data_IF_561516782764
#
_entry.id   IF_561516782764
#
_cell.length_a   1.000
_cell.length_b   1.000
_cell.length_c   1.000
_cell.angle_alpha   90.00
_cell.angle_beta   90.00
_cell.angle_gamma   90.00
#
_symmetry.space_group_name_H-M   'P 1'
#
loop_
_entity.id
_entity.type
_entity.pdbx_description
1 polymer ?
#
# COMPACT_ATOMS: atom_id res chain seq x y z
N UNK A 1 -16.45 -15.43 34.55
CA UNK A 1 -15.01 -14.46 33.72
C UNK A 1 -14.40 -15.28 32.92
N UNK A 2 -13.89 -15.83 33.51
CA UNK A 2 -13.38 -16.69 32.56
C UNK A 2 -13.73 -17.12 31.14
N UNK A 3 -15.26 -17.86 31.44
CA UNK A 3 -15.65 -17.88 30.36
C UNK A 3 -16.40 -17.14 29.52
N UNK A 4 -16.40 -15.74 30.28
CA UNK A 4 -16.73 -14.79 29.06
C UNK A 4 -15.69 -14.29 28.35
N UNK A 5 -14.60 -14.44 29.28
CA UNK A 5 -13.24 -14.14 28.16
C UNK A 5 -12.33 -14.86 27.30
N UNK A 6 -13.29 -16.12 27.05
CA UNK A 6 -12.56 -17.13 26.66
C UNK A 6 -13.77 -16.69 25.00
N UNK A 7 -15.03 -16.97 25.55
CA UNK A 7 -16.00 -16.27 24.29
C UNK A 7 -15.58 -15.27 23.24
N UNK A 8 -15.14 -14.26 24.03
CA UNK A 8 -14.57 -12.99 23.57
C UNK A 8 -13.54 -13.47 23.00
N UNK A 9 -12.18 -14.09 22.90
CA UNK A 9 -10.88 -14.32 22.63
C UNK A 9 -11.46 -15.24 21.19
N UNK A 10 -12.30 -16.28 21.52
CA UNK A 10 -12.81 -16.63 20.04
C UNK A 10 -13.10 -15.85 18.77
N UNK A 11 -14.13 -15.03 19.40
CA UNK A 11 -15.04 -14.04 18.76
C UNK A 11 -13.78 -12.92 18.14
N UNK A 12 -12.87 -12.83 18.86
CA UNK A 12 -11.70 -11.77 18.26
C UNK A 12 -11.05 -12.55 17.17
N UNK A 13 -10.37 -14.14 17.43
CA UNK A 13 -10.27 -14.70 16.16
C UNK A 13 -10.55 -14.76 15.16
N UNK A 14 -11.95 -14.76 14.59
CA UNK A 14 -12.81 -14.69 13.73
C UNK A 14 -12.19 -13.29 12.85
N UNK A 15 -11.94 -12.60 13.24
CA UNK A 15 -11.58 -11.28 12.98
C UNK A 15 -10.35 -11.06 11.73
N UNK A 16 -10.11 -10.62 10.68
CA UNK A 16 -9.07 -10.43 9.71
C UNK A 16 -8.05 -10.21 10.35
N UNK A 17 -7.78 -8.84 10.84
CA UNK A 17 -6.46 -8.40 11.86
C UNK A 17 -6.19 -9.31 12.93
N UNK A 18 -6.35 -10.77 13.13
CA UNK A 18 -6.28 -12.17 13.69
C UNK A 18 -5.74 -13.04 13.55
N UNK A 19 -6.37 -13.62 11.93
CA UNK A 19 -5.95 -14.44 11.42
C UNK A 19 -4.30 -15.19 11.65
N UNK A 20 -5.12 -16.51 12.01
CA UNK A 20 -3.94 -17.33 12.52
C UNK A 20 -3.32 -17.12 13.75
N UNK A 21 -3.88 -15.96 14.69
CA UNK A 21 -3.55 -16.03 16.00
C UNK A 21 -3.36 -17.20 16.87
N UNK A 22 -3.27 -17.18 17.28
CA UNK A 22 -3.58 -18.67 18.66
C UNK A 22 -4.87 -17.82 19.47
N UNK A 23 -6.35 -18.50 19.69
CA UNK A 23 -7.16 -17.80 20.44
C UNK A 23 -6.67 -17.53 22.14
N UNK A 24 -5.77 -18.63 22.68
CA UNK A 24 -4.94 -18.01 23.87
C UNK A 24 -4.28 -16.63 24.04
N UNK A 25 -3.60 -16.14 23.01
CA UNK A 25 -2.69 -15.01 22.96
C UNK A 25 -3.67 -13.79 22.57
N UNK A 26 -4.85 -13.88 22.60
CA UNK A 26 -6.07 -12.99 22.25
C UNK A 26 -6.89 -12.83 23.88
N UNK A 27 -6.76 -13.59 24.79
CA UNK A 27 -7.00 -13.02 26.05
C UNK A 27 -6.43 -13.02 26.69
N UNK A 28 -5.39 -11.63 27.13
CA UNK A 28 -5.32 -10.30 27.62
C UNK A 28 -6.22 -9.04 26.92
N UNK A 29 -6.03 -9.11 25.80
CA UNK A 29 -6.89 -8.27 24.68
C UNK A 29 -8.52 -8.12 25.58
N UNK A 30 -8.96 -9.65 24.63
CA UNK A 30 -10.23 -9.97 24.97
C UNK A 30 -10.62 -9.29 26.48
N UNK A 31 -9.65 -9.13 27.49
CA UNK A 31 -10.25 -8.91 28.77
C UNK A 31 -10.51 -7.62 28.91
N UNK A 32 -9.57 -6.96 28.39
CA UNK A 32 -9.41 -5.19 28.31
C UNK A 32 -10.36 -4.27 27.40
N UNK A 33 -11.06 -5.28 25.93
CA UNK A 33 -12.00 -4.41 25.35
C UNK A 33 -13.36 -4.58 26.44
N UNK A 34 -14.34 -3.90 25.92
CA UNK A 34 -15.68 -3.51 26.55
C UNK A 34 -16.74 -3.74 24.95
N UNK A 35 -18.00 -4.41 24.88
CA UNK A 35 -19.33 -4.81 24.03
C UNK A 35 -19.04 -2.87 23.92
N UNK A 36 -19.37 -2.98 22.19
CA UNK A 36 -19.77 -2.03 21.67
C UNK A 36 -21.05 -1.86 20.67
N UNK A 37 -22.31 -1.09 21.09
CA UNK A 37 -23.75 -1.35 20.71
C UNK A 37 -23.89 0.27 20.21
N UNK A 38 -24.10 0.39 18.96
CA UNK A 38 -24.41 1.39 17.99
C UNK A 38 -25.54 1.75 17.35
N UNK A 39 -26.21 2.97 17.36
CA UNK A 39 -27.25 2.92 16.10
C UNK A 39 -26.98 3.44 14.46
N UNK A 40 -28.01 3.48 13.73
CA UNK A 40 -27.35 4.34 12.64
C UNK A 40 -27.14 5.80 12.54
N UNK A 41 -26.33 6.24 11.76
CA UNK A 41 -26.06 7.72 11.83
C UNK A 41 -25.44 8.38 13.06
N UNK A 42 -24.54 7.48 14.03
CA UNK A 42 -23.92 7.77 15.41
C UNK A 42 -22.05 8.10 14.91
N UNK A 43 -22.42 9.06 15.21
CA UNK A 43 -20.05 9.60 15.01
C UNK A 43 -19.60 8.60 16.15
N UNK A 44 -19.09 7.96 15.77
CA UNK A 44 -18.22 6.99 17.15
C UNK A 44 -16.72 7.98 17.05
N UNK A 45 -16.32 8.26 16.31
CA UNK A 45 -14.82 9.11 16.39
C UNK A 45 -15.06 10.42 15.39
N UNK A 46 -14.12 11.49 15.46
CA UNK A 46 -14.53 12.84 15.18
C UNK A 46 -12.76 13.19 14.34
N UNK A 47 -12.78 13.58 13.03
CA UNK A 47 -11.27 14.23 12.70
C UNK A 47 -11.12 14.72 13.67
N UNK A 48 -9.52 15.38 14.04
CA UNK A 48 -8.88 15.89 14.73
C UNK A 48 -9.01 16.29 16.18
N UNK A 49 -9.72 15.12 16.88
CA UNK A 49 -10.34 14.90 18.06
C UNK A 49 -8.62 14.30 18.79
N UNK A 50 -8.61 14.19 20.48
CA UNK A 50 -7.75 13.42 20.72
C UNK A 50 -7.38 11.39 21.12
N UNK A 51 -6.89 10.83 20.22
CA UNK A 51 -7.09 9.93 20.23
C UNK A 51 -7.22 9.08 21.48
N UNK A 52 -7.89 8.14 22.32
CA UNK A 52 -7.93 7.34 23.56
C UNK A 52 -8.56 6.02 23.45
N UNK A 53 -8.68 5.79 22.22
CA UNK A 53 -9.76 4.37 21.78
C UNK A 53 -9.80 3.82 20.23
N UNK A 54 -9.78 2.61 20.18
CA UNK A 54 -9.54 2.18 18.98
C UNK A 54 -11.39 1.56 18.63
N UNK A 55 -11.79 0.86 17.75
CA UNK A 55 -12.79 -0.10 17.67
C UNK A 55 -12.63 -1.11 16.84
N UNK A 56 -13.03 -2.67 17.06
CA UNK A 56 -13.22 -3.65 16.28
C UNK A 56 -14.86 -4.43 16.26
N UNK A 57 -14.83 -4.11 15.14
CA UNK A 57 -15.81 -3.95 13.79
C UNK A 57 -16.24 -5.50 14.20
N UNK A 58 -17.75 -5.91 14.99
CA UNK A 58 -18.04 -7.46 14.59
C UNK A 58 -18.81 -7.46 13.57
N UNK A 59 -19.99 -6.76 13.46
CA UNK A 59 -20.87 -6.39 12.75
C UNK A 59 -21.61 -5.22 12.11
N UNK A 60 -22.11 -5.14 11.21
CA UNK A 60 -22.45 -3.85 10.73
C UNK A 60 -21.31 -3.04 9.65
N UNK A 61 -21.83 -1.49 9.28
CA UNK A 61 -20.40 -0.98 8.87
C UNK A 61 -20.63 0.17 9.02
N UNK A 62 -19.64 0.87 9.21
CA UNK A 62 -19.43 2.13 9.29
C UNK A 62 -18.67 2.91 7.99
N UNK A 63 -18.82 4.02 8.16
CA UNK A 63 -18.10 5.20 6.80
C UNK A 63 -17.02 6.00 7.88
N UNK A 64 -15.40 5.59 7.12
CA UNK A 64 -14.88 6.41 7.32
C UNK A 64 -14.34 7.79 6.79
N UNK A 65 -14.61 8.63 6.75
CA UNK A 65 -14.29 10.59 6.16
C UNK A 65 -13.21 10.73 6.44
N UNK A 66 -12.26 11.01 5.69
CA UNK A 66 -10.90 11.88 5.44
C UNK A 66 -11.17 13.39 4.79
N UNK A 67 -10.92 14.09 5.34
CA UNK A 67 -10.53 15.88 5.09
C UNK A 67 -9.26 16.33 4.63
N UNK A 68 -8.30 16.24 3.50
CA UNK A 68 -7.50 16.00 3.34
C UNK A 68 -7.19 18.01 3.81
N UNK A 69 -5.43 18.51 3.89
CA UNK A 69 -5.64 19.78 4.20
C UNK A 69 -5.58 20.65 2.92
N UNK A 70 -5.72 20.33 1.61
CA UNK A 70 -6.49 20.31 0.25
C UNK A 70 -8.11 20.32 0.26
N UNK A 71 -8.94 19.93 1.36
CA UNK A 71 -10.16 19.89 1.13
C UNK A 71 -10.54 18.56 0.33
N UNK A 72 -10.08 17.97 -0.11
CA UNK A 72 -10.25 16.57 -0.70
C UNK A 72 -11.30 15.97 0.47
N UNK A 73 -11.82 15.17 -0.15
CA UNK A 73 -13.11 14.16 0.94
C UNK A 73 -12.41 12.68 0.54
N UNK A 74 -12.07 11.91 1.39
CA UNK A 74 -11.58 10.52 0.85
C UNK A 74 -12.80 9.72 1.73
N UNK A 75 -13.44 8.96 1.56
CA UNK A 75 -14.63 7.90 2.07
C UNK A 75 -14.49 6.34 1.85
N UNK A 76 -14.13 5.78 2.71
CA UNK A 76 -13.93 4.33 2.86
C UNK A 76 -15.25 3.63 4.09
N UNK A 77 -15.12 2.33 3.70
CA UNK A 77 -15.93 1.75 4.60
C UNK A 77 -15.20 0.82 5.56
N UNK A 78 -15.16 0.93 6.69
CA UNK A 78 -15.30 -0.20 7.56
C UNK A 78 -16.01 -1.27 7.76
N UNK A 79 -15.63 -2.33 7.73
CA UNK A 79 -16.50 -3.58 7.42
C UNK A 79 -15.86 -4.36 8.81
N UNK A 80 -17.19 -5.72 9.00
CA UNK A 80 -16.84 -6.49 10.25
C UNK A 80 -15.45 -6.95 9.85
N UNK A 81 -14.77 -7.61 10.89
CA UNK A 81 -13.49 -8.18 11.15
C UNK A 81 -12.70 -7.27 11.20
N UNK A 82 -12.69 -5.45 10.54
CA UNK A 82 -11.48 -4.38 10.78
C UNK A 82 -11.51 -3.77 12.27
N UNK A 83 -10.38 -3.40 12.20
CA UNK A 83 -9.91 -2.34 13.24
C UNK A 83 -10.26 -0.96 12.83
N UNK A 84 -10.52 -0.08 13.64
CA UNK A 84 -10.85 1.81 13.14
C UNK A 84 -10.37 2.41 14.42
N UNK A 85 -9.56 3.35 14.05
CA UNK A 85 -8.91 4.21 15.08
C UNK A 85 -7.39 4.24 15.98
N UNK A 86 -6.98 2.75 14.95
CA UNK A 86 -5.13 2.53 15.38
C UNK A 86 -4.44 3.25 15.01
N UNK A 87 -4.22 4.18 13.90
CA UNK A 87 -3.58 4.60 13.06
C UNK A 87 -3.21 5.96 14.15
N UNK A 88 -4.24 6.87 14.71
CA UNK A 88 -4.25 7.80 15.68
C UNK A 88 -3.25 7.41 17.17
N UNK A 89 -3.90 6.34 17.27
CA UNK A 89 -3.31 5.75 18.94
C UNK A 89 -1.86 5.50 18.26
N UNK A 90 -1.29 4.27 17.24
CA UNK A 90 -0.27 4.07 16.84
C UNK A 90 0.60 5.64 16.77
N UNK A 91 0.45 6.49 15.94
CA UNK A 91 1.14 7.51 15.63
C UNK A 91 1.30 8.69 16.80
N UNK A 92 0.78 8.66 17.88
CA UNK A 92 0.38 9.36 18.96
C UNK A 92 0.13 10.71 18.54
N UNK A 93 -1.02 10.76 17.62
CA UNK A 93 -1.64 11.85 16.30
C UNK A 93 -2.92 12.18 17.14
N UNK A 94 -3.70 13.11 16.82
CA UNK A 94 -5.57 13.49 16.08
C UNK A 94 -5.66 12.83 15.66
N UNK A 95 -7.40 12.24 15.80
CA UNK A 95 -7.75 11.26 14.47
C UNK A 95 -7.81 11.46 13.26
N UNK A 96 -7.38 10.85 12.07
CA UNK A 96 -7.23 11.37 10.95
C UNK A 96 -8.39 11.15 10.02
N UNK A 97 -9.72 10.68 10.83
CA UNK A 97 -11.06 10.90 10.05
C UNK A 97 -12.13 10.49 11.09
N UNK A 98 -13.19 11.03 10.58
CA UNK A 98 -14.32 10.61 11.36
C UNK A 98 -14.80 9.38 10.67
N UNK A 99 -15.44 8.95 11.77
CA UNK A 99 -16.12 7.15 11.75
C UNK A 99 -17.49 7.50 12.43
N UNK A 100 -18.49 7.35 11.42
CA UNK A 100 -19.90 7.19 11.66
C UNK A 100 -20.36 5.77 10.86
N UNK A 101 -21.36 5.24 12.05
CA UNK A 101 -22.41 4.02 11.46
C UNK A 101 -22.73 4.62 10.50
N UNK A 102 -22.89 3.26 9.65
CA UNK A 102 -23.69 3.66 7.85
C UNK A 102 -25.30 3.03 8.39
N UNK A 103 -25.40 2.14 9.77
CA UNK A 103 -26.70 1.39 10.48
C UNK A 103 -26.44 0.95 11.45
N UNK A 104 -26.71 0.25 12.26
CA UNK A 104 -26.44 -0.71 13.73
C UNK A 104 -25.69 -1.31 12.99
N UNK A 105 -24.84 -1.39 14.70
CA UNK A 105 -22.88 -1.80 13.96
C UNK A 105 -23.06 -2.18 15.42
N UNK A 106 -21.76 -3.93 15.92
CA UNK A 106 -21.67 -3.98 17.15
C UNK A 106 -20.11 -4.48 16.72
N UNK A 107 -19.64 -4.36 18.03
CA UNK A 107 -18.02 -4.88 17.68
C UNK A 107 -17.65 -4.28 19.26
N UNK A 108 -16.34 -4.28 19.43
CA UNK A 108 -15.66 -4.05 20.68
C UNK A 108 -14.85 -2.84 20.81
N UNK A 109 -14.93 -1.84 21.98
CA UNK A 109 -13.70 -0.56 22.06
C UNK A 109 -13.04 -1.01 23.36
N UNK A 110 -11.71 -0.44 22.44
CA UNK A 110 -10.42 -0.81 23.62
C UNK A 110 -9.93 0.88 23.70
N UNK A 111 -9.19 0.66 25.11
CA UNK A 111 -8.18 1.95 25.08
C UNK A 111 -6.94 2.08 25.02
N UNK A 112 -6.43 2.79 25.44
CA UNK A 112 -5.00 3.22 25.66
C UNK A 112 -4.52 1.69 26.08
N UNK A 113 -4.83 1.27 26.88
CA UNK A 113 -4.24 -0.01 27.84
C UNK A 113 -4.91 -1.68 27.14
N UNK A 114 -6.11 -1.62 26.48
CA UNK A 114 -6.36 -2.46 25.61
C UNK A 114 -5.46 -2.62 24.51
N UNK A 115 -4.97 -1.12 23.89
CA UNK A 115 -4.30 -0.74 22.81
C UNK A 115 -2.63 -1.32 23.12
N UNK A 116 -2.07 -1.00 24.31
CA UNK A 116 -0.98 -1.67 24.49
C UNK A 116 -0.84 -3.62 24.29
N UNK A 117 -1.93 -3.82 25.13
CA UNK A 117 -2.30 -5.28 24.78
C UNK A 117 -2.54 -5.91 23.20
N UNK A 118 -3.24 -5.13 22.89
CA UNK A 118 -3.47 -5.65 21.12
C UNK A 118 -1.81 -5.73 20.53
N UNK A 119 -0.88 -4.41 20.84
CA UNK A 119 0.01 -4.57 20.19
C UNK A 119 1.29 -5.76 20.68
N UNK A 120 0.92 -6.41 21.72
CA UNK A 120 1.56 -7.25 22.41
C UNK A 120 1.12 -8.83 21.81
N UNK A 121 0.18 -9.38 21.22
CA UNK A 121 0.01 -10.54 20.31
C UNK A 121 0.54 -10.73 19.19
N UNK A 122 1.43 -11.78 19.81
CA UNK A 122 2.59 -12.27 18.49
C UNK A 122 1.73 -12.24 17.48
N UNK A 123 2.53 -11.62 16.12
CA UNK A 123 2.65 -11.50 14.95
C UNK A 123 1.85 -10.26 14.61
N UNK A 124 1.01 -9.49 15.03
CA UNK A 124 0.01 -8.44 15.25
C UNK A 124 0.37 -7.48 14.56
N UNK A 125 1.88 -7.08 14.82
CA UNK A 125 2.37 -5.60 14.79
C UNK A 125 2.83 -5.40 13.08
N UNK A 126 3.00 -6.36 12.34
CA UNK A 126 3.33 -6.38 10.83
C UNK A 126 2.03 -6.37 10.12
N UNK A 127 0.37 -6.73 10.61
CA UNK A 127 -0.39 -7.02 10.28
C UNK A 127 -0.81 -5.54 10.33
N UNK A 128 -1.20 -4.82 11.58
CA UNK A 128 -1.38 -3.81 12.22
C UNK A 128 -1.02 -2.35 10.93
N UNK A 129 0.44 -2.25 10.98
CA UNK A 129 1.70 -1.80 10.18
C UNK A 129 1.05 -1.56 8.31
N UNK A 130 1.06 -2.79 8.01
CA UNK A 130 0.20 -3.22 6.74
C UNK A 130 -1.33 -2.53 6.20
N UNK A 131 -1.82 -2.13 7.36
CA UNK A 131 -3.32 -2.13 7.52
C UNK A 131 -3.50 -0.50 8.00
N UNK A 132 -2.16 0.12 8.35
CA UNK A 132 -2.24 1.61 8.03
C UNK A 132 -1.70 2.30 7.12
N UNK A 133 -0.98 1.41 6.83
CA UNK A 133 -0.16 1.67 5.29
C UNK A 133 -1.14 1.94 4.14
N UNK A 134 -1.88 1.14 4.19
CA UNK A 134 -2.97 0.76 2.84
C UNK A 134 -3.71 2.12 3.30
N UNK A 135 -4.54 2.42 4.50
CA UNK A 135 -5.48 3.56 4.61
C UNK A 135 -4.92 4.57 4.40
N UNK A 136 -3.24 4.68 5.06
CA UNK A 136 -2.66 6.10 4.59
C UNK A 136 -2.66 6.64 3.11
N UNK A 137 -2.67 5.67 2.55
CA UNK A 137 -2.54 5.68 1.38
C UNK A 137 -3.23 5.83 0.59
N UNK A 138 -4.57 5.30 0.71
CA UNK A 138 -5.88 5.68 0.16
C UNK A 138 -5.86 7.36 0.65
N UNK A 139 -5.37 7.89 1.61
CA UNK A 139 -6.04 8.72 1.74
C UNK A 139 -5.21 10.22 0.90
N UNK A 140 -4.37 9.86 0.05
CA UNK A 140 -3.31 10.53 -0.54
C UNK A 140 -4.22 11.09 -1.75
N UNK A 141 -4.17 12.59 -1.52
CA UNK A 141 -4.40 13.06 -2.74
C UNK A 141 -3.62 12.74 -4.38
N UNK A 142 -3.78 12.37 -5.28
CA UNK A 142 -2.95 11.87 -6.23
C UNK A 142 -2.35 13.54 -6.59
N UNK A 143 -1.16 13.00 -7.30
CA UNK A 143 -0.21 13.91 -7.55
C UNK A 143 -0.26 13.88 -8.77
N UNK A 144 -1.06 14.93 -9.51
CA UNK A 144 -1.28 15.44 -10.76
C UNK A 144 0.22 15.19 -12.00
N UNK A 145 0.37 14.71 -12.98
CA UNK A 145 2.11 14.19 -13.96
C UNK A 145 1.41 15.00 -15.09
N UNK A 146 2.13 15.11 -15.89
CA UNK A 146 2.28 15.47 -16.98
C UNK A 146 3.51 14.85 -17.94
N UNK A 147 2.84 13.88 -18.87
CA UNK A 147 3.83 12.66 -19.67
C UNK A 147 4.33 13.57 -21.11
N UNK A 148 5.70 13.00 -21.45
CA UNK A 148 6.36 13.70 -22.97
C UNK A 148 5.42 14.37 -23.50
N UNK A 149 3.91 13.64 -23.84
CA UNK A 149 3.41 14.07 -25.07
C UNK A 149 2.51 15.22 -24.42
N UNK A 150 2.63 15.72 -23.53
CA UNK A 150 1.56 16.51 -22.55
C UNK A 150 0.29 15.85 -21.79
N UNK A 151 0.36 14.86 -22.41
CA UNK A 151 -1.12 13.33 -21.62
C UNK A 151 -0.99 14.75 -19.78
N UNK A 152 -2.22 14.55 -19.21
CA UNK A 152 -2.32 14.31 -17.82
C UNK A 152 -2.16 13.43 -17.26
N UNK A 153 -1.86 12.80 -16.25
CA UNK A 153 -2.25 11.83 -15.89
C UNK A 153 -2.12 11.71 -14.00
N UNK A 154 -2.36 10.78 -13.38
CA UNK A 154 -2.18 10.84 -11.94
C UNK A 154 -1.23 9.65 -11.25
N UNK A 155 -0.53 9.93 -10.08
CA UNK A 155 0.55 9.66 -9.85
C UNK A 155 0.15 8.91 -7.96
N UNK A 156 -0.18 8.23 -7.73
CA UNK A 156 -0.47 7.50 -6.41
C UNK A 156 0.00 6.07 -5.89
N UNK A 157 0.47 5.76 -4.55
CA UNK A 157 0.73 4.49 -4.41
C UNK A 157 -0.71 3.68 -4.70
N UNK A 158 0.10 2.40 -4.57
CA UNK A 158 -0.66 1.27 -5.12
C UNK A 158 -2.43 1.36 -4.00
N UNK A 159 -3.25 0.94 -4.56
CA UNK A 159 -4.54 0.70 -3.59
C UNK A 159 -5.06 -0.86 -3.49
N UNK A 160 -5.40 -0.79 -2.24
CA UNK A 160 -6.27 -2.30 -2.55
C UNK A 160 -7.43 -2.20 -3.43
N UNK A 161 -7.45 -3.39 -4.27
CA UNK A 161 -8.35 -3.27 -5.44
C UNK A 161 -7.77 -2.90 -7.37
N UNK A 162 -6.84 -2.19 -6.73
CA UNK A 162 -6.36 -1.73 -8.09
C UNK A 162 -6.14 -2.98 -9.29
N UNK A 163 -5.54 -4.30 -8.37
CA UNK A 163 -4.69 -5.42 -9.20
C UNK A 163 -6.60 -5.88 -10.09
N UNK A 164 -7.21 -5.98 -9.11
CA UNK A 164 -8.88 -6.56 -9.81
C UNK A 164 -9.46 -5.22 -11.08
N UNK A 165 -8.86 -3.99 -11.03
CA UNK A 165 -9.48 -2.95 -11.78
C UNK A 165 -8.69 -3.54 -12.75
N UNK A 166 -7.02 -3.31 -13.25
CA UNK A 166 -6.18 -4.29 -14.22
C UNK A 166 -7.14 -5.58 -14.39
N UNK A 167 -7.29 -6.48 -14.12
CA UNK A 167 -7.76 -7.66 -14.73
C UNK A 167 -9.23 -7.55 -15.44
N UNK A 168 -9.62 -6.56 -14.50
CA UNK A 168 -11.67 -5.85 -14.97
C UNK A 168 -12.05 -5.09 -15.79
N UNK A 169 -10.39 -3.56 -15.86
CA UNK A 169 -10.79 -2.91 -16.23
C UNK A 169 -10.66 -2.84 -18.18
N UNK A 170 -11.14 -1.54 -18.46
CA UNK A 170 -11.10 -1.25 -19.79
C UNK A 170 -9.19 -1.37 -20.58
N UNK A 171 -8.41 -1.17 -19.49
CA UNK A 171 -7.05 -1.35 -20.14
C UNK A 171 -6.76 -2.49 -20.70
N UNK A 172 -6.15 -2.78 -21.82
CA UNK A 172 -5.66 -3.98 -22.18
C UNK A 172 -4.03 -3.76 -22.51
N UNK A 173 -3.73 -4.95 -21.61
CA UNK A 173 -2.43 -5.44 -21.33
C UNK A 173 -2.20 -6.44 -23.15
N UNK A 174 -0.92 -6.53 -23.57
CA UNK A 174 -1.35 -7.15 -24.83
C UNK A 174 -0.18 -8.45 -24.66
N UNK A 175 -0.46 -9.52 -24.89
CA UNK A 175 0.19 -10.67 -24.50
C UNK A 175 2.17 -10.44 -24.70
N UNK A 176 2.31 -9.59 -25.47
CA UNK A 176 3.60 -9.63 -25.18
C UNK A 176 4.33 -8.45 -24.20
N UNK A 177 3.49 -7.29 -23.74
CA UNK A 177 3.62 -6.65 -22.34
C UNK A 177 3.78 -7.56 -21.07
N UNK A 178 2.64 -8.51 -21.13
CA UNK A 178 2.65 -9.45 -19.72
C UNK A 178 3.78 -10.11 -20.28
N UNK A 179 4.45 -11.10 -21.53
CA UNK A 179 5.70 -11.73 -21.67
C UNK A 179 6.46 -11.14 -21.22
N UNK A 180 6.71 -9.93 -20.96
CA UNK A 180 8.45 -8.95 -21.37
C UNK A 180 8.04 -8.52 -19.71
N UNK A 181 6.81 -8.35 -18.74
CA UNK A 181 6.94 -8.23 -17.36
C UNK A 181 6.94 -9.48 -16.46
N UNK A 182 6.25 -10.83 -17.28
CA UNK A 182 6.47 -11.97 -16.30
C UNK A 182 7.77 -13.06 -16.83
N UNK A 183 8.26 -12.42 -17.87
CA UNK A 183 9.31 -13.62 -18.87
C UNK A 183 8.45 -15.04 -18.93
N UNK A 184 7.21 -15.29 -19.26
CA UNK A 184 6.24 -16.05 -19.32
C UNK A 184 5.54 -16.03 -20.08
N UNK A 185 5.48 -16.98 -21.31
CA UNK A 185 3.91 -17.33 -22.01
C UNK A 185 2.83 -17.82 -21.21
N UNK A 186 2.71 -18.04 -20.03
CA UNK A 186 1.70 -18.42 -19.68
C UNK A 186 1.21 -16.68 -18.44
N UNK A 187 0.00 -16.87 -18.53
CA UNK A 187 -1.10 -16.20 -17.28
C UNK A 187 -0.18 -16.25 -16.63
N UNK A 188 -0.36 -15.17 -15.78
CA UNK A 188 0.25 -15.26 -14.10
C UNK A 188 -0.76 -16.01 -13.28
N UNK A 189 -0.22 -16.99 -12.44
CA UNK A 189 -0.71 -17.59 -11.37
C UNK A 189 -1.64 -16.78 -10.72
N UNK A 190 -2.44 -17.39 -9.95
CA UNK A 190 -3.86 -16.52 -9.07
C UNK A 190 -2.90 -16.54 -7.76
N UNK A 191 -1.99 -17.06 -7.07
CA UNK A 191 -0.80 -17.29 -6.05
C UNK A 191 -0.22 -15.91 -6.34
N UNK A 192 0.60 -15.71 -7.41
CA UNK A 192 1.45 -14.94 -7.76
C UNK A 192 0.47 -13.63 -7.98
N UNK A 193 -0.33 -13.08 -8.67
CA UNK A 193 -1.41 -11.78 -8.66
C UNK A 193 -1.54 -11.65 -6.99
N UNK A 194 -2.27 -12.45 -6.31
CA UNK A 194 -2.39 -12.53 -4.63
C UNK A 194 -1.03 -11.17 -4.40
N UNK A 195 0.27 -12.65 -4.25
CA UNK A 195 1.64 -12.00 -3.74
C UNK A 195 1.53 -10.65 -4.69
N UNK A 196 1.48 -10.06 -5.44
CA UNK A 196 1.66 -8.69 -6.21
C UNK A 196 1.27 -7.88 -5.65
N UNK A 197 -0.29 -8.07 -5.13
CA UNK A 197 -1.22 -7.57 -4.80
C UNK A 197 -1.22 -6.99 -3.48
N UNK A 198 -0.55 -8.02 -2.48
CA UNK A 198 0.31 -7.95 -1.42
C UNK A 198 1.18 -7.08 -0.59
N UNK A 199 0.77 -5.46 -0.83
CA UNK A 199 1.77 -4.30 -0.65
C UNK A 199 1.95 -4.19 0.53
N UNK A 200 2.95 -4.03 1.64
CA UNK A 200 3.71 -3.33 2.64
C UNK A 200 3.60 -2.16 2.68
N UNK A 201 4.27 -1.63 1.53
CA UNK A 201 4.96 -0.31 1.17
C UNK A 201 6.39 0.11 1.56
N UNK A 202 6.42 -0.87 2.65
CA UNK A 202 8.18 -0.94 2.64
C UNK A 202 8.98 -1.82 1.93
N UNK A 203 8.65 -3.15 1.84
CA UNK A 203 9.31 -4.69 1.66
C UNK A 203 8.92 -4.65 0.08
N UNK A 204 7.92 -3.94 -0.28
CA UNK A 204 7.29 -4.26 -1.46
C UNK A 204 6.47 -2.62 -1.79
N UNK A 205 6.69 -2.07 -1.93
CA UNK A 205 6.17 -0.52 -2.81
C UNK A 205 6.44 -0.25 -4.02
N UNK A 206 4.15 0.05 -4.23
CA UNK A 206 4.31 0.21 -5.58
C UNK A 206 4.06 1.73 -6.26
N UNK A 207 4.49 2.11 -6.90
CA UNK A 207 3.65 3.30 -8.03
C UNK A 207 2.75 2.85 -8.40
N UNK A 208 1.61 3.79 -8.60
CA UNK A 208 0.11 3.84 -9.45
C UNK A 208 -0.22 4.78 -10.43
N UNK A 209 0.24 4.78 -11.51
CA UNK A 209 -0.35 5.59 -12.61
C UNK A 209 -1.60 5.52 -13.01
N UNK A 210 -2.57 6.84 -13.20
CA UNK A 210 -3.90 6.73 -13.70
C UNK A 210 -4.45 7.32 -14.52
N UNK A 211 -4.97 6.99 -15.41
CA UNK A 211 -6.30 7.95 -16.18
C UNK A 211 -7.61 7.62 -15.92
N UNK A 212 -7.86 9.17 -15.22
CA UNK A 212 -9.12 9.13 -14.58
C UNK A 212 -9.03 7.85 -13.33
N UNK A 213 -9.72 6.77 -13.07
CA UNK A 213 -10.29 5.71 -12.24
C UNK A 213 -8.94 4.67 -12.74
N UNK A 214 -8.60 4.65 -13.97
CA UNK A 214 -8.24 3.45 -14.61
C UNK A 214 -6.75 3.42 -14.83
N UNK A 215 -6.20 2.15 -13.83
CA UNK A 215 -4.40 2.35 -13.75
C UNK A 215 -3.70 1.76 -15.17
N UNK A 216 -3.04 2.68 -15.70
CA UNK A 216 -2.50 2.82 -17.09
C UNK A 216 -1.24 2.18 -17.03
N UNK A 217 -0.34 2.40 -15.81
CA UNK A 217 0.82 1.69 -15.44
C UNK A 217 1.24 1.50 -14.02
N UNK A 218 1.88 0.96 -13.59
CA UNK A 218 3.08 0.44 -11.97
C UNK A 218 4.47 0.65 -12.66
N UNK A 219 5.12 0.79 -11.13
CA UNK A 219 6.25 0.38 -10.86
C UNK A 219 6.64 0.03 -9.45
N UNK A 220 7.26 -1.16 -9.20
CA UNK A 220 7.39 -1.26 -7.73
C UNK A 220 8.84 -1.72 -7.73
N UNK A 221 9.36 -1.55 -6.44
CA UNK A 221 10.39 -2.91 -6.10
C UNK A 221 9.89 -3.35 -4.96
N UNK A 222 11.45 -4.66 -4.78
CA UNK A 222 10.66 -5.72 -4.15
C UNK A 222 12.12 -5.99 -3.47
N UNK A 223 12.00 -5.65 -2.44
CA UNK A 223 13.05 -5.48 -1.50
C UNK A 223 13.69 -6.78 -1.04
N UNK A 224 15.78 -7.18 -1.59
CA UNK A 224 16.11 -8.23 -1.15
C UNK A 224 15.89 -8.86 0.03
N UNK A 225 15.55 -10.05 0.51
CA UNK A 225 15.49 -10.79 1.76
C UNK A 225 16.49 -10.71 2.31
N UNK A 226 17.85 -10.91 1.44
CA UNK A 226 19.28 -11.22 1.96
C UNK A 226 20.13 -10.20 2.29
N UNK A 227 19.76 -8.56 1.34
CA UNK A 227 20.36 -7.74 1.19
C UNK A 227 19.69 -6.25 1.04
N UNK A 228 18.83 -6.02 1.81
CA UNK A 228 18.19 -5.26 2.44
C UNK A 228 18.57 -3.84 1.82
N UNK A 229 19.61 -3.28 1.36
CA UNK A 229 20.30 -2.01 0.48
C UNK A 229 19.84 -2.46 -0.92
N UNK A 230 19.07 -3.51 -1.30
CA UNK A 230 19.13 -4.30 -2.86
C UNK A 230 17.78 -4.20 -2.71
N UNK A 231 16.92 -4.02 -3.78
CA UNK A 231 15.48 -3.93 -4.20
C UNK A 231 15.43 -4.49 -5.91
N UNK A 232 14.55 -5.71 -5.88
CA UNK A 232 14.43 -5.96 -7.21
C UNK A 232 13.35 -5.38 -7.99
N UNK A 233 13.42 -4.07 -9.03
CA UNK A 233 12.13 -3.27 -9.63
C UNK A 233 11.95 -4.28 -11.08
N UNK A 234 10.19 -3.56 -11.38
CA UNK A 234 9.54 -4.00 -12.59
C UNK A 234 8.35 -2.95 -12.55
N UNK A 235 8.46 -2.82 -14.05
CA UNK A 235 7.27 -2.16 -14.50
C UNK A 235 6.21 -2.34 -15.61
N UNK A 236 5.17 -2.25 -15.62
CA UNK A 236 4.00 -2.54 -16.69
C UNK A 236 3.67 -1.15 -16.72
N UNK A 237 3.42 -0.92 -18.43
CA UNK A 237 2.63 0.04 -18.84
C UNK A 237 2.26 -0.61 -20.06
N UNK A 238 0.65 -0.18 -20.30
CA UNK A 238 -0.36 -0.52 -21.17
C UNK A 238 -0.18 0.16 -22.33
N UNK A 239 -0.61 -1.17 -23.09
CA UNK A 239 0.19 -0.89 -24.82
C UNK A 239 -0.38 0.49 -25.18
N UNK A 240 -1.39 1.13 -24.73
CA UNK A 240 -1.92 2.48 -25.36
C UNK A 240 -0.81 3.63 -24.85
N UNK A 241 -0.30 3.82 -24.14
CA UNK A 241 0.18 4.48 -22.99
C UNK A 241 1.99 4.27 -23.00
N UNK A 242 2.27 3.14 -23.73
CA UNK A 242 3.87 3.46 -24.07
C UNK A 242 4.49 4.17 -24.97
N UNK A 243 5.59 4.57 -25.01
CA UNK A 243 6.03 5.89 -25.76
C UNK A 243 6.04 6.93 -25.36
N UNK A 244 5.16 7.42 -24.40
CA UNK A 244 5.43 8.62 -23.65
C UNK A 244 6.11 8.85 -22.63
N UNK A 245 6.97 8.31 -22.07
CA UNK A 245 8.56 8.19 -21.31
C UNK A 245 7.62 8.11 -19.64
N UNK A 246 6.35 7.81 -19.78
CA UNK A 246 5.73 7.50 -18.51
C UNK A 246 7.26 5.95 -17.56
N UNK A 247 7.33 5.09 -18.24
CA UNK A 247 8.67 3.94 -17.52
C UNK A 247 9.95 4.95 -17.13
N UNK A 248 10.26 6.06 -17.93
CA UNK A 248 11.79 7.13 -17.07
C UNK A 248 10.75 7.76 -16.18
N UNK A 249 9.63 8.20 -16.11
CA UNK A 249 9.05 9.15 -14.59
C UNK A 249 8.66 8.18 -13.32
N UNK A 250 8.58 6.96 -14.36
CA UNK A 250 7.99 5.68 -12.95
C UNK A 250 9.77 5.47 -11.89
N UNK A 251 10.92 5.54 -12.98
CA UNK A 251 12.50 4.76 -12.03
C UNK A 251 12.52 6.35 -11.52
N UNK A 252 12.25 7.62 -11.87
CA UNK A 252 12.58 8.55 -11.59
C UNK A 252 12.08 8.30 -9.94
N UNK A 253 10.56 8.25 -9.76
CA UNK A 253 9.66 8.47 -8.63
C UNK A 253 9.54 7.24 -8.10
N UNK A 254 10.24 6.20 -8.36
CA UNK A 254 10.35 5.04 -7.44
C UNK A 254 11.89 5.04 -6.78
N UNK A 255 12.87 5.97 -7.32
CA UNK A 255 14.18 6.11 -6.75
C UNK A 255 13.74 7.28 -5.85
N UNK A 256 12.89 7.90 -5.67
CA UNK A 256 12.65 8.79 -4.66
C UNK A 256 12.25 7.68 -3.04
N UNK A 257 10.99 6.90 -3.44
CA UNK A 257 10.49 6.16 -2.30
C UNK A 257 11.65 5.36 -2.01
N UNK A 258 12.38 4.50 -2.41
CA UNK A 258 13.81 4.15 -2.90
C UNK A 258 14.56 4.54 -1.64
N UNK A 259 14.90 5.73 -1.52
CA UNK A 259 15.91 6.61 -1.09
C UNK A 259 14.82 6.98 0.30
N UNK A 260 13.78 7.38 0.54
CA UNK A 260 13.20 7.05 1.60
C UNK A 260 12.96 5.68 2.49
N UNK A 261 12.95 4.94 1.71
CA UNK A 261 12.96 3.68 2.73
C UNK A 261 14.69 2.73 3.02
N UNK A 262 15.11 3.58 2.24
CA UNK A 262 16.93 3.28 2.45
C UNK A 262 16.95 2.25 1.67
N UNK A 263 16.77 2.19 0.21
CA UNK A 263 16.84 0.83 -0.84
C UNK A 263 18.03 1.33 -1.52
N UNK A 264 19.65 1.17 -1.48
CA UNK A 264 20.53 1.51 -2.27
C UNK A 264 20.58 1.36 -3.71
N UNK A 265 20.59 0.41 -3.94
CA UNK A 265 20.56 -0.19 -4.98
C UNK A 265 19.49 -1.22 -5.91
N UNK A 266 19.53 -0.73 -7.06
CA UNK A 266 18.27 -1.26 -8.02
C UNK A 266 18.29 -2.38 -8.42
N UNK A 267 17.99 -3.43 -8.62
CA UNK A 267 18.45 -5.00 -9.19
C UNK A 267 17.40 -5.32 -10.50
N UNK A 268 17.72 -5.57 -11.50
CA UNK A 268 16.49 -5.63 -12.84
C UNK A 268 16.80 -7.05 -13.31
N UNK A 269 15.91 -7.52 -13.65
CA UNK A 269 16.23 -8.98 -14.44
C UNK A 269 15.00 -8.75 -15.46
N UNK A 270 15.54 -9.17 -16.65
CA UNK A 270 14.20 -8.90 -18.10
C UNK A 270 14.90 -9.75 -19.15
N UNK A 271 13.76 -10.27 -20.06
CA UNK A 271 14.58 -10.33 -21.38
C UNK A 271 15.01 -9.67 -22.38
N UNK A 272 16.29 -10.18 -22.99
CA UNK A 272 17.26 -9.73 -23.25
C UNK A 272 16.96 -8.25 -24.10
N UNK A 273 15.88 -8.88 -25.49
CA UNK A 273 15.25 -8.39 -26.41
C UNK A 273 14.03 -7.12 -25.87
N UNK A 274 13.71 -7.04 -24.51
CA UNK A 274 13.18 -6.11 -23.92
C UNK A 274 13.99 -4.75 -24.32
N UNK A 275 14.06 -4.02 -25.49
CA UNK A 275 14.69 -2.74 -25.75
C UNK A 275 14.31 -1.43 -24.96
N UNK A 276 12.52 -0.89 -24.34
CA UNK A 276 12.43 -0.03 -23.76
C UNK A 276 12.83 -0.29 -22.22
N UNK A 277 12.91 -1.18 -21.85
CA UNK A 277 12.90 -1.18 -20.32
C UNK A 277 14.75 -1.06 -20.38
N UNK A 278 15.95 -2.06 -21.45
CA UNK A 278 16.69 -1.54 -21.55
C UNK A 278 17.71 -0.12 -21.47
N UNK A 279 16.69 0.81 -22.42
CA UNK A 279 16.69 1.86 -22.95
C UNK A 279 16.62 2.81 -21.47
N UNK A 280 15.74 2.48 -20.76
CA UNK A 280 15.37 3.03 -19.43
C UNK A 280 16.56 2.44 -18.44
N UNK A 281 17.11 2.02 -17.97
CA UNK A 281 17.92 1.21 -17.28
C UNK A 281 19.73 1.83 -17.79
N UNK A 282 19.88 1.42 -18.96
CA UNK A 282 21.16 1.87 -19.58
C UNK A 282 21.46 3.94 -19.43
N UNK A 283 20.27 4.58 -19.26
CA UNK A 283 20.37 5.71 -19.13
C UNK A 283 21.01 6.00 -17.45
N UNK A 284 20.83 5.14 -16.38
CA UNK A 284 21.17 4.92 -15.46
C UNK A 284 22.70 4.17 -14.88
N UNK A 285 23.50 3.89 -16.31
CA UNK A 285 24.31 3.17 -15.75
C UNK A 285 24.61 1.64 -15.92
N UNK A 286 23.66 0.83 -16.31
CA UNK A 286 23.35 -0.18 -16.49
C UNK A 286 24.67 -1.07 -16.82
N UNK A 287 25.20 -2.47 -15.95
CA UNK A 287 26.07 -2.94 -16.62
C UNK A 287 25.33 -4.26 -16.92
N UNK A 288 25.19 -5.25 -17.90
CA UNK A 288 24.34 -5.85 -18.50
C UNK A 288 25.06 -7.80 -18.36
N UNK A 289 24.60 -8.32 -17.61
CA UNK A 289 25.55 -9.85 -17.44
C UNK A 289 24.17 -10.33 -17.54
N UNK A 290 24.88 -12.21 -18.55
CA UNK A 290 23.92 -13.05 -18.96
C UNK A 290 23.48 -13.63 -17.75
N UNK A 291 22.51 -13.85 -17.51
CA UNK A 291 21.65 -14.74 -16.27
C UNK A 291 21.55 -16.47 -16.83
N UNK A 292 20.67 -16.03 -18.04
CA UNK A 292 20.12 -17.65 -18.88
C UNK A 292 20.00 -17.20 -20.24
N UNK A 293 19.46 -17.96 -21.23
CA UNK A 293 19.08 -17.80 -22.34
C UNK A 293 17.65 -17.07 -22.36
N UNK A 294 18.80 -16.25 -23.14
CA UNK A 294 17.62 -14.93 -23.26
C UNK A 294 17.04 -13.95 -22.12
N UNK A 295 17.53 -14.45 -20.65
CA UNK A 295 17.62 -13.58 -19.93
C UNK A 295 18.98 -12.43 -19.56
N UNK A 296 18.72 -11.66 -19.55
CA UNK A 296 19.81 -10.36 -18.44
C UNK A 296 19.21 -10.15 -16.96
N UNK A 297 20.20 -9.37 -16.49
CA UNK A 297 20.12 -8.87 -15.21
C UNK A 297 21.65 -7.64 -15.09
N UNK A 298 21.36 -7.04 -14.26
CA UNK A 298 21.70 -5.47 -13.87
C UNK A 298 21.75 -5.10 -12.33
N UNK A 299 22.30 -4.44 -11.86
CA UNK A 299 22.38 -3.43 -10.46
C UNK A 299 22.53 -2.44 -10.76
N UNK A 300 22.23 -1.21 -10.44
CA UNK A 300 22.41 0.04 -10.64
C UNK A 300 22.44 0.38 -9.03
N UNK A 301 23.02 1.89 -8.59
CA UNK A 301 22.49 2.88 -7.82
C UNK A 301 21.31 3.19 -8.12
N UNK A 302 20.43 3.59 -6.66
CA UNK A 302 19.61 3.90 -7.07
C UNK A 302 20.01 5.64 -7.13
N UNK A 303 19.10 6.20 -8.38
CA UNK A 303 19.35 7.33 -8.70
C UNK A 303 19.29 8.89 -7.64
N UNK A 304 19.99 9.61 -7.83
CA UNK A 304 20.24 10.57 -6.80
C UNK A 304 18.75 11.35 -6.90
N UNK A 305 18.46 12.19 -6.23
CA UNK A 305 17.46 13.30 -6.08
C UNK A 305 17.97 14.35 -7.51
N UNK A 306 19.60 14.76 -7.34
CA UNK A 306 19.86 15.74 -7.75
C UNK A 306 19.92 15.24 -9.51
N UNK A 307 19.98 14.06 -10.15
CA UNK A 307 20.06 13.69 -11.13
C UNK A 307 18.63 12.78 -11.78
N UNK A 308 17.34 12.86 -11.09
CA UNK A 308 16.19 13.03 -11.69
C UNK A 308 15.41 13.88 -12.29
N UNK A 309 14.81 13.53 -13.67
CA UNK A 309 14.11 14.79 -14.40
C UNK A 309 12.89 15.55 -14.21
N UNK A 310 12.61 15.37 -12.22
CA UNK A 310 11.40 15.62 -12.21
C UNK A 310 11.21 17.89 -11.99
N UNK A 311 10.31 18.60 -12.38
CA UNK A 311 10.13 19.85 -11.97
C UNK A 311 10.39 19.56 -10.12
N UNK A 312 11.07 20.67 -9.71
CA UNK A 312 11.23 20.54 -8.28
C UNK A 312 9.97 20.20 -7.08
N UNK A 313 8.80 21.02 -7.27
CA UNK A 313 7.87 21.29 -6.91
C UNK A 313 7.20 19.24 -6.94
N UNK A 314 7.27 18.67 -8.36
CA UNK A 314 6.54 17.40 -8.65
C UNK A 314 7.40 16.47 -7.23
N UNK A 315 8.96 16.29 -7.55
CA UNK A 315 9.69 15.67 -6.62
C UNK A 315 9.61 15.94 -5.20
N UNK A 316 9.17 17.27 -4.54
CA UNK A 316 8.27 17.18 -3.61
C UNK A 316 7.22 16.79 -2.91
N UNK A 317 6.60 16.51 -3.86
CA UNK A 317 4.85 16.51 -3.64
C UNK A 317 5.35 14.43 -3.89
N UNK A 318 6.35 14.31 -4.34
CA UNK A 318 6.57 12.62 -4.58
C UNK A 318 7.20 12.17 -3.24
N UNK A 319 7.83 12.95 -2.75
CA UNK A 319 8.81 12.76 -1.65
C UNK A 319 7.76 12.70 -0.37
N UNK A 320 6.97 13.82 -0.16
CA UNK A 320 5.84 13.82 0.71
C UNK A 320 5.32 12.69 0.59
N UNK A 321 4.51 12.08 -0.40
CA UNK A 321 3.47 11.36 -0.42
C UNK A 321 4.45 9.56 0.01
N UNK A 322 5.43 9.22 -0.46
CA UNK A 322 6.43 8.30 -0.10
C UNK A 322 6.58 8.39 1.28
N UNK A 323 7.11 9.04 2.18
CA UNK A 323 7.29 9.54 3.69
C UNK A 323 6.10 9.62 4.52
N UNK A 324 4.64 9.68 3.47
CA UNK A 324 3.61 9.77 4.69
C UNK A 324 3.46 8.19 4.29
N UNK A 325 3.43 7.20 3.67
CA UNK A 325 3.47 6.23 3.75
C UNK A 325 4.26 5.25 3.85
N UNK A 326 5.35 4.84 3.92
CA UNK A 326 6.59 4.08 4.35
C UNK A 326 6.41 4.77 5.49
N UNK A 327 7.09 5.38 6.18
CA UNK A 327 7.17 6.72 7.67
C UNK A 327 6.00 6.60 8.16
N UNK A 328 4.86 5.04 7.74
CA UNK A 328 3.50 5.37 8.50
C UNK A 328 3.66 5.35 10.37
N UNK A 329 4.75 4.85 10.49
CA UNK A 329 5.17 4.84 12.20
C UNK A 329 6.58 5.23 11.91
N UNK A 330 6.56 6.35 12.62
CA UNK A 330 8.25 6.72 12.74
C UNK A 330 8.73 6.50 14.35
#
# INVERSE_FOLDING_TARGET
MAELTGARAEELATMDIFEGCPTEDLAPLASAVRPLRAEGGQVLMQQGERAVSFLLISSGIATVTHVGEDGVVVVEQALPGMIVGEIALLRDIPRTATVTTAGPLTGWVGDGDAFVRLVHVPGIMPRLLRTVRQRLAAFITPIPIRVRDGTHLMLRPVLPGDSERTVHGHIHFSSETLYRRFMSARMPTPALMHYLSEVDYVDHFVWVVTDGSDPVADARFVRDDTDPAVAEIAFTVADAYQGRGIGSFLIDALSIAASVDGVERFSARMLSDNAPMRAIMDRHGAVWEREDVGVITTVIDVPRRRDLKFRHDTAEQIMRVARQVIEAVG
#
